data_IF_621564676605
#
_entry.id   IF_621564676605
#
_cell.length_a   1.000
_cell.length_b   1.000
_cell.length_c   1.000
_cell.angle_alpha   90.00
_cell.angle_beta   90.00
_cell.angle_gamma   90.00
#
_symmetry.space_group_name_H-M   'P 1'
#
loop_
_entity.id
_entity.type
_entity.pdbx_description
1 polymer ?
#
# COMPACT_ATOMS: atom_id res chain seq x y z
N UNK A 1 34.81 6.71 12.45
CA UNK A 1 34.27 7.96 11.19
C UNK A 1 32.83 6.71 11.27
N UNK A 2 31.81 7.34 12.09
CA UNK A 2 30.44 6.54 12.25
C UNK A 2 29.81 6.90 10.71
N UNK A 3 29.56 5.83 9.75
CA UNK A 3 28.91 6.59 8.56
C UNK A 3 27.23 6.96 8.80
N UNK A 4 26.93 8.33 8.51
CA UNK A 4 25.52 8.76 9.01
C UNK A 4 24.66 7.40 9.05
N UNK A 5 23.76 7.13 10.09
CA UNK A 5 22.58 6.47 10.44
C UNK A 5 21.16 6.53 9.54
N UNK A 6 21.53 7.50 8.68
CA UNK A 6 20.31 7.79 8.19
C UNK A 6 19.70 6.54 6.97
N UNK A 7 18.15 6.91 7.54
CA UNK A 7 17.49 5.61 6.29
C UNK A 7 17.19 6.13 4.78
N UNK A 8 17.59 5.06 4.02
CA UNK A 8 17.39 4.98 2.89
C UNK A 8 16.10 6.20 2.43
N UNK A 9 15.78 6.47 1.12
CA UNK A 9 14.46 7.09 0.15
C UNK A 9 13.08 5.90 0.27
N UNK A 10 13.76 4.67 0.27
CA UNK A 10 13.02 2.88 0.22
C UNK A 10 12.61 3.03 1.51
N UNK A 11 13.54 3.30 2.85
CA UNK A 11 13.49 2.45 3.97
C UNK A 11 12.32 3.87 4.67
N UNK A 12 12.60 5.17 3.92
CA UNK A 12 11.56 5.91 4.61
C UNK A 12 10.08 5.85 3.83
N UNK A 13 10.20 5.20 2.64
CA UNK A 13 8.78 5.14 1.98
C UNK A 13 7.97 3.94 2.31
N UNK A 14 8.88 3.16 2.73
CA UNK A 14 8.41 1.54 3.34
C UNK A 14 7.60 2.12 4.53
N UNK A 15 8.63 2.75 5.49
CA UNK A 15 8.41 2.86 6.89
C UNK A 15 6.55 3.70 6.66
N UNK A 16 7.16 5.00 5.79
CA UNK A 16 5.47 5.97 5.86
C UNK A 16 4.31 4.99 5.43
N UNK A 17 4.51 3.84 4.30
CA UNK A 17 3.11 2.81 3.62
C UNK A 17 3.08 2.54 5.41
N UNK A 18 3.95 1.64 5.99
CA UNK A 18 3.60 0.31 6.93
C UNK A 18 3.26 1.28 7.89
N UNK A 19 3.64 2.42 8.37
CA UNK A 19 2.80 3.35 9.61
C UNK A 19 1.41 3.65 9.38
N UNK A 20 1.06 3.41 8.42
CA UNK A 20 -0.56 4.25 7.88
C UNK A 20 -1.32 2.78 7.88
N UNK A 21 -2.39 2.54 8.99
CA UNK A 21 -2.60 0.87 8.70
C UNK A 21 -3.96 1.06 7.57
N UNK A 22 -4.56 2.27 6.88
CA UNK A 22 -5.28 1.59 6.04
C UNK A 22 -4.10 1.43 4.35
N UNK A 23 -3.40 2.03 4.33
CA UNK A 23 -2.41 1.63 3.38
C UNK A 23 -1.52 0.53 3.32
N UNK A 24 -0.69 0.09 4.86
CA UNK A 24 -0.53 -0.92 5.64
C UNK A 24 -1.23 -2.43 4.65
N UNK A 25 -2.15 -2.22 5.37
CA UNK A 25 -3.70 -3.29 4.64
C UNK A 25 -3.95 -3.97 3.56
N UNK A 26 -3.91 -2.40 2.85
CA UNK A 26 -4.15 -2.26 1.22
C UNK A 26 -2.91 -3.23 0.54
N UNK A 27 -1.50 -3.06 0.86
CA UNK A 27 -0.70 -3.51 0.63
C UNK A 27 -0.78 -4.81 0.81
N UNK A 28 -0.64 -5.44 2.31
CA UNK A 28 -0.28 -6.58 2.94
C UNK A 28 -1.76 -7.80 1.65
N UNK A 29 -2.88 -6.94 2.06
CA UNK A 29 -4.13 -7.79 0.72
C UNK A 29 -3.80 -7.76 -0.55
N UNK A 30 -3.28 -7.45 -0.94
CA UNK A 30 -2.51 -7.11 -2.42
C UNK A 30 -1.13 -7.77 -2.68
N UNK A 31 -0.69 -8.58 -1.50
CA UNK A 31 0.17 -9.86 -1.50
C UNK A 31 -0.13 -10.89 -1.63
N UNK A 32 -1.64 -10.97 -1.63
CA UNK A 32 -2.42 -12.31 -1.68
C UNK A 32 -3.29 -12.39 -3.27
N UNK A 33 -2.31 -11.61 -3.94
CA UNK A 33 -3.20 -11.40 -5.66
C UNK A 33 -3.71 -9.93 -5.74
N UNK A 34 -4.07 -10.04 -7.33
CA UNK A 34 -5.41 -8.42 -7.52
C UNK A 34 -6.18 -8.92 -6.36
N UNK A 35 -6.76 -7.27 -6.39
CA UNK A 35 -8.01 -6.83 -4.81
C UNK A 35 -9.02 -5.77 -5.77
N UNK A 36 -9.58 -6.34 -6.31
CA UNK A 36 -10.75 -4.24 -6.01
C UNK A 36 -11.10 -4.20 -5.28
N UNK A 37 -11.43 -2.94 -5.38
CA UNK A 37 -11.82 -1.47 -4.51
C UNK A 37 -12.99 -2.02 -3.29
N UNK A 38 -14.35 -3.00 -3.39
CA UNK A 38 -14.82 -3.57 -3.08
C UNK A 38 -13.94 -4.60 -1.94
N UNK A 39 -13.09 -5.61 -2.17
CA UNK A 39 -12.19 -6.58 -1.88
C UNK A 39 -11.41 -5.65 -0.83
N UNK A 40 -10.88 -4.73 -0.94
CA UNK A 40 -9.80 -4.12 -0.44
C UNK A 40 -10.91 -3.37 0.59
N UNK A 41 -11.85 -2.94 0.30
CA UNK A 41 -12.61 -2.16 1.30
C UNK A 41 -13.38 -2.79 3.06
N UNK A 42 -13.72 -4.55 2.30
CA UNK A 42 -13.98 -4.83 3.28
C UNK A 42 -13.05 -5.80 3.83
N UNK A 43 -11.62 -5.66 3.56
CA UNK A 43 -10.15 -5.86 4.12
C UNK A 43 -9.60 -4.95 5.58
N UNK A 44 -10.19 -3.91 4.83
CA UNK A 44 -9.77 -2.68 5.80
C UNK A 44 -10.96 -2.71 7.02
N UNK A 45 -12.21 -2.86 6.69
CA UNK A 45 -13.64 -2.68 7.51
C UNK A 45 -13.10 -3.84 8.64
N UNK A 46 -12.88 -4.97 8.28
CA UNK A 46 -12.55 -5.97 9.46
C UNK A 46 -11.65 -5.19 10.35
N UNK A 47 -10.83 -4.68 10.45
CA UNK A 47 -10.28 -3.77 11.27
C UNK A 47 -10.62 -1.96 11.79
N UNK A 48 -12.12 -2.29 11.14
CA UNK A 48 -12.42 -0.09 11.49
C UNK A 48 -13.64 -0.58 11.94
N UNK A 49 -14.34 -0.43 13.53
CA UNK A 49 -15.37 -0.36 13.75
C UNK A 49 -16.06 0.64 13.36
N UNK A 50 -16.04 1.88 12.97
CA UNK A 50 -16.64 2.22 12.53
C UNK A 50 -17.36 2.49 10.49
N UNK A 51 -16.10 1.48 9.88
CA UNK A 51 -16.33 1.39 8.69
C UNK A 51 -15.50 2.34 7.96
N UNK A 52 -15.11 2.42 6.80
CA UNK A 52 -14.28 3.02 6.20
C UNK A 52 -14.87 2.93 4.75
N UNK A 53 -15.50 4.19 4.01
CA UNK A 53 -15.62 4.39 3.01
C UNK A 53 -15.46 3.91 1.75
N UNK A 54 -15.76 3.43 0.63
CA UNK A 54 -15.34 2.76 -0.42
C UNK A 54 -14.42 3.84 -1.46
N UNK A 55 -14.64 5.66 -1.30
CA UNK A 55 -13.63 6.42 -1.70
C UNK A 55 -12.42 6.47 -0.88
N UNK A 56 -12.86 6.49 0.16
CA UNK A 56 -10.90 6.34 1.07
C UNK A 56 -10.13 5.43 0.69
N UNK A 57 -10.75 4.30 0.29
CA UNK A 57 -9.74 3.46 0.00
C UNK A 57 -9.24 3.35 -1.45
N UNK A 58 -10.23 4.53 -2.19
CA UNK A 58 -10.22 4.44 -3.79
C UNK A 58 -8.40 5.29 -3.52
N UNK A 59 -8.88 6.33 -2.95
CA UNK A 59 -7.44 7.48 -2.75
C UNK A 59 -6.67 7.00 -2.07
N UNK A 60 -6.39 6.32 -1.11
CA UNK A 60 -5.34 5.48 -0.49
C UNK A 60 -5.01 4.39 -1.55
N UNK A 61 -5.32 3.80 -2.43
CA UNK A 61 -4.97 3.08 -2.99
C UNK A 61 -4.43 4.00 -4.41
N UNK A 62 -5.10 4.81 -5.03
CA UNK A 62 -4.76 5.84 -5.84
C UNK A 62 -3.31 5.94 -5.29
N UNK A 63 -3.52 7.19 -3.84
CA UNK A 63 -1.90 7.79 -3.74
C UNK A 63 -1.05 6.94 -3.81
N UNK A 64 -1.08 5.59 -3.85
CA UNK A 64 0.16 4.45 -3.94
C UNK A 64 0.42 3.90 -5.42
N UNK A 65 -0.19 4.07 -6.03
CA UNK A 65 -0.53 4.25 -7.45
C UNK A 65 0.22 5.18 -8.14
N UNK A 66 0.00 6.15 -7.26
CA UNK A 66 1.21 7.48 -7.62
C UNK A 66 2.39 7.74 -7.54
N UNK A 67 2.86 6.68 -6.33
CA UNK A 67 3.99 6.10 -6.17
C UNK A 67 4.80 5.26 -6.58
N UNK A 68 4.16 4.57 -7.42
CA UNK A 68 4.42 3.60 -8.17
C UNK A 68 4.61 2.53 -7.55
N UNK A 69 3.61 1.87 -6.38
CA UNK A 69 4.00 1.06 -5.74
C UNK A 69 2.98 -0.21 -6.30
N UNK A 70 1.53 0.62 -6.52
CA UNK A 70 0.40 -0.34 -7.24
C UNK A 70 0.44 -0.08 -8.43
N UNK A 71 -0.26 -0.77 -9.32
CA UNK A 71 -1.12 -0.27 -10.34
C UNK A 71 -2.01 -1.00 -10.73
N UNK A 72 -3.17 -0.24 -11.25
CA UNK A 72 -4.66 -0.17 -11.45
C UNK A 72 -5.58 -0.75 -12.72
N UNK A 73 -6.12 -0.93 -12.81
CA UNK A 73 -6.93 -1.31 -14.06
C UNK A 73 -8.23 -1.09 -13.86
N UNK A 74 -9.47 -0.57 -14.82
CA UNK A 74 -10.42 0.29 -14.99
C UNK A 74 -10.57 1.89 -14.64
N UNK A 75 -11.97 2.35 -14.54
CA UNK A 75 -12.18 3.54 -14.37
C UNK A 75 -13.17 3.65 -13.19
N UNK A 76 -13.00 4.82 -12.98
CA UNK A 76 -14.09 5.63 -11.66
C UNK A 76 -13.47 4.53 -10.06
N UNK A 77 -14.71 4.35 -9.57
CA UNK A 77 -14.20 3.99 -8.01
C UNK A 77 -13.62 2.69 -7.80
N UNK A 78 -14.41 2.43 -8.74
CA UNK A 78 -14.39 0.70 -8.32
C UNK A 78 -13.20 -0.16 -10.13
N UNK A 79 -11.91 -0.54 -9.08
CA UNK A 79 -11.00 -0.54 -9.82
C UNK A 79 -9.99 -1.69 -9.31
N UNK A 80 -9.41 -2.73 -10.29
CA UNK A 80 -8.71 -3.26 -9.68
C UNK A 80 -7.27 -3.31 -9.62
N UNK A 81 -6.48 -3.97 -8.61
CA UNK A 81 -5.32 -3.34 -8.08
C UNK A 81 -4.42 -4.57 -8.29
N UNK A 82 -2.94 -4.38 -8.06
CA UNK A 82 -2.13 -4.95 -8.03
C UNK A 82 -0.52 -4.32 -7.71
N UNK A 83 0.50 -5.29 -6.71
CA UNK A 83 1.67 -4.77 -6.00
C UNK A 83 2.58 -4.97 -7.46
N UNK A 84 2.93 -3.71 -7.76
CA UNK A 84 4.33 -3.70 -8.67
C UNK A 84 5.65 -4.03 -7.99
N UNK A 85 6.55 -4.40 -9.00
CA UNK A 85 7.38 -4.90 -8.66
C UNK A 85 8.34 -3.56 -7.92
N UNK A 86 8.21 -2.47 -8.08
CA UNK A 86 8.92 -1.36 -7.63
C UNK A 86 8.75 -1.50 -5.67
N UNK A 87 7.64 -1.59 -5.51
CA UNK A 87 7.14 -2.49 -3.97
C UNK A 87 8.18 -3.08 -3.64
N UNK A 88 7.71 -4.67 -4.68
CA UNK A 88 8.41 -5.90 -3.56
C UNK A 88 10.36 -5.47 -3.47
N UNK A 89 10.45 -4.53 -4.72
CA UNK A 89 12.33 -4.01 -3.86
C UNK A 89 12.00 -3.33 -2.85
N UNK A 90 11.54 -2.43 -2.59
CA UNK A 90 11.49 -1.58 -1.37
C UNK A 90 11.52 -2.72 -0.62
N UNK A 91 10.24 -3.17 -0.05
CA UNK A 91 10.27 -4.19 0.79
C UNK A 91 11.44 -5.13 1.06
N UNK A 92 12.19 -5.30 0.18
CA UNK A 92 13.45 -6.53 0.29
C UNK A 92 14.57 -5.51 0.83
N UNK A 93 14.68 -4.52 0.52
CA UNK A 93 15.66 -3.17 0.75
C UNK A 93 15.59 -2.98 2.02
N UNK A 94 14.08 -2.78 2.68
CA UNK A 94 13.37 -2.60 4.20
C UNK A 94 14.01 -3.66 5.19
N UNK A 95 13.84 -5.18 4.15
CA UNK A 95 13.63 -6.35 5.70
C UNK A 95 15.51 -7.17 5.41
N UNK A 96 16.13 -6.47 4.71
CA UNK A 96 17.53 -6.60 4.94
C UNK A 96 18.43 -6.07 5.73
N UNK A 97 18.14 -5.86 7.14
CA UNK A 97 18.26 -5.30 8.22
C UNK A 97 18.52 -6.36 9.20
#
# INVERSE_FOLDING_TARGET
MSRSGAMSEAEQLYSRVMANDVQRIIVESLKEGEKTTSQLTEAVNKHSPTGVPPLTIYLHAWLLEQKGLVASTGEGIERRYRLTDRWREIEAKAGRK
#
